data_IF_886720667022
#
_entry.id   IF_886720667022
#
_cell.length_a   1.000
_cell.length_b   1.000
_cell.length_c   1.000
_cell.angle_alpha   90.00
_cell.angle_beta   90.00
_cell.angle_gamma   90.00
#
_symmetry.space_group_name_H-M   'P 1'
#
loop_
_entity.id
_entity.type
_entity.pdbx_description
1 polymer ?
#
# COMPACT_ATOMS: atom_id res chain seq x y z
N UNK A 1 2.49 -3.21 5.45
CA UNK A 1 4.02 -2.20 4.37
C UNK A 1 4.88 -3.84 3.97
N UNK A 2 4.89 -4.10 4.19
CA UNK A 2 5.67 -5.71 3.25
C UNK A 2 5.91 -5.54 1.94
N UNK A 3 4.41 -5.84 1.50
CA UNK A 3 4.06 -5.57 0.31
C UNK A 3 4.15 -4.31 -0.35
N UNK A 4 4.33 -2.92 0.00
CA UNK A 4 4.26 -1.96 -0.78
C UNK A 4 5.73 -1.59 -0.71
N UNK A 5 6.68 -2.51 0.68
CA UNK A 5 8.43 -2.13 0.20
C UNK A 5 8.61 -3.13 -0.64
N UNK A 6 7.74 -4.49 -1.47
CA UNK A 6 8.24 -5.57 -2.07
C UNK A 6 8.09 -4.71 -3.43
N UNK A 7 7.45 -3.85 -4.07
CA UNK A 7 7.02 -3.54 -5.30
C UNK A 7 8.15 -2.79 -6.00
N UNK A 8 8.39 -3.05 -7.66
CA UNK A 8 9.19 -2.43 -7.89
C UNK A 8 9.32 -0.74 -8.17
N UNK A 9 10.60 -0.55 -7.97
CA UNK A 9 10.36 1.13 -7.83
C UNK A 9 10.09 1.96 -6.54
N UNK A 10 9.40 1.26 -5.52
CA UNK A 10 9.02 1.73 -4.91
C UNK A 10 10.77 1.93 -3.82
N UNK A 11 10.70 2.87 -3.12
CA UNK A 11 11.95 2.84 -2.57
C UNK A 11 11.62 3.35 -0.78
N UNK A 12 10.68 3.92 -0.48
CA UNK A 12 10.24 3.97 0.72
C UNK A 12 8.90 4.22 0.91
N UNK A 13 7.94 3.87 1.97
CA UNK A 13 6.21 4.28 2.13
C UNK A 13 6.48 4.82 3.39
N UNK A 14 5.51 6.08 3.34
CA UNK A 14 4.88 6.82 4.46
C UNK A 14 3.75 6.57 5.16
N UNK A 15 3.63 6.41 6.21
CA UNK A 15 2.42 5.74 6.81
C UNK A 15 2.07 6.59 8.10
N UNK A 16 1.34 6.85 7.88
CA UNK A 16 0.67 7.66 9.37
C UNK A 16 0.34 6.58 10.13
N UNK A 17 0.42 7.12 11.36
CA UNK A 17 -0.53 6.46 12.74
C UNK A 17 -0.64 6.58 13.94
N UNK A 18 -1.84 6.99 14.92
CA UNK A 18 -2.87 7.08 15.66
C UNK A 18 -2.08 6.46 16.99
N UNK A 19 -1.00 5.02 16.76
CA UNK A 19 -0.19 4.81 17.63
C UNK A 19 1.05 4.21 18.21
N UNK A 20 1.81 4.74 18.77
CA UNK A 20 2.80 4.73 18.85
C UNK A 20 3.65 3.35 18.97
N UNK A 21 2.80 2.21 19.67
CA UNK A 21 2.63 0.63 19.79
C UNK A 21 2.86 0.06 17.95
N UNK A 22 2.12 0.79 17.56
CA UNK A 22 1.91 0.29 16.00
C UNK A 22 3.17 0.85 15.45
N UNK A 23 3.77 2.16 15.44
CA UNK A 23 4.87 2.33 14.91
C UNK A 23 6.25 1.27 15.63
N UNK A 24 6.34 0.79 16.76
CA UNK A 24 7.43 0.31 17.22
C UNK A 24 6.90 -1.36 16.54
N UNK A 25 5.71 -1.89 16.55
CA UNK A 25 5.34 -2.91 15.86
C UNK A 25 5.74 -3.28 14.56
N UNK A 26 5.64 -1.43 13.43
CA UNK A 26 6.50 -1.08 11.93
C UNK A 26 7.43 -1.34 12.17
N UNK A 27 8.86 -0.77 13.11
CA UNK A 27 9.86 -0.40 13.35
C UNK A 27 10.29 -1.61 13.46
N UNK A 28 10.07 -2.74 14.13
CA UNK A 28 10.80 -4.62 14.26
C UNK A 28 10.28 -4.63 13.21
N UNK A 29 9.42 -4.69 12.29
CA UNK A 29 9.36 -5.67 11.32
C UNK A 29 10.42 -4.96 10.23
N UNK A 30 10.35 -3.54 10.34
CA UNK A 30 11.85 -3.53 9.06
C UNK A 30 12.91 -3.97 9.92
N UNK A 31 13.43 -3.96 10.93
CA UNK A 31 14.60 -4.66 11.08
C UNK A 31 15.18 -5.76 10.52
N UNK A 32 14.06 -6.65 10.37
CA UNK A 32 14.04 -8.27 9.39
C UNK A 32 13.78 -8.14 8.40
N UNK A 33 13.51 -7.10 7.50
CA UNK A 33 12.77 -6.70 6.35
C UNK A 33 13.66 -7.44 5.13
N UNK A 34 12.28 -8.62 4.81
CA UNK A 34 12.88 -9.37 3.82
C UNK A 34 11.64 -9.05 2.54
N UNK A 35 11.76 -8.95 1.50
CA UNK A 35 10.75 -8.43 0.23
C UNK A 35 10.28 -9.99 0.36
N UNK A 36 8.87 -10.39 0.08
CA UNK A 36 8.13 -11.10 -0.74
C UNK A 36 8.73 -11.95 -1.94
N UNK A 37 8.49 -13.17 -1.73
CA UNK A 37 9.15 -14.34 -2.79
C UNK A 37 7.73 -13.36 -3.41
N UNK A 38 8.22 -13.88 -5.08
CA UNK A 38 7.14 -14.31 -6.21
C UNK A 38 5.90 -15.00 -6.24
N UNK A 39 6.19 -16.03 -5.69
CA UNK A 39 4.57 -16.72 -5.13
C UNK A 39 4.11 -16.00 -4.03
N UNK A 40 4.26 -15.30 -2.89
CA UNK A 40 3.48 -14.77 -1.85
C UNK A 40 3.15 -13.69 -2.94
N UNK A 41 3.88 -12.18 -3.91
CA UNK A 41 2.88 -11.76 -4.12
C UNK A 41 2.06 -12.01 -4.98
N UNK A 42 2.49 -13.43 -6.13
CA UNK A 42 1.13 -13.33 -6.73
C UNK A 42 -0.01 -13.85 -6.37
N UNK A 43 -0.02 -14.38 -4.46
CA UNK A 43 -0.86 -15.17 -3.70
C UNK A 43 -1.30 -13.53 -3.07
N UNK A 44 -0.68 -12.75 -3.34
CA UNK A 44 -1.50 -11.25 -3.12
C UNK A 44 -2.08 -10.32 -4.15
N UNK A 45 -1.38 -10.56 -4.77
CA UNK A 45 -2.12 -10.05 -6.10
C UNK A 45 -3.66 -10.42 -6.64
N UNK A 46 -3.70 -12.16 -6.43
CA UNK A 46 -4.77 -12.76 -6.75
C UNK A 46 -5.96 -11.87 -5.76
N UNK A 47 -5.58 -11.64 -4.18
CA UNK A 47 -6.58 -11.28 -3.21
C UNK A 47 -6.97 -10.01 -3.41
N UNK A 48 -6.26 -9.22 -4.09
CA UNK A 48 -6.63 -7.91 -4.13
C UNK A 48 -6.89 -7.36 -5.28
N UNK A 49 -7.22 -7.71 -6.41
CA UNK A 49 -7.50 -8.20 -7.58
C UNK A 49 -8.94 -7.12 -7.66
N UNK A 50 -10.01 -8.04 -6.77
CA UNK A 50 -11.30 -7.07 -7.14
C UNK A 50 -11.06 -5.33 -6.63
N UNK A 51 -10.24 -5.15 -5.69
CA UNK A 51 -9.87 -3.69 -5.69
C UNK A 51 -9.20 -2.81 -6.70
N UNK A 52 -8.02 -4.05 -7.29
CA UNK A 52 -8.00 -2.96 -8.61
C UNK A 52 -8.57 -3.25 -9.81
N UNK A 53 -9.81 -4.39 -9.74
CA UNK A 53 -10.90 -4.11 -10.67
C UNK A 53 -11.90 -2.96 -10.72
N UNK A 54 -12.20 -2.26 -9.41
CA UNK A 54 -13.10 -0.91 -9.24
C UNK A 54 -12.62 0.36 -10.23
N UNK A 55 -13.50 0.48 -11.01
CA UNK A 55 -13.15 1.89 -11.71
C UNK A 55 -14.36 2.52 -11.26
N UNK A 56 -15.02 2.52 -9.66
CA UNK A 56 -16.12 3.83 -9.53
C UNK A 56 -15.43 4.56 -8.32
N UNK A 57 -13.73 4.77 -8.38
CA UNK A 57 -13.05 5.82 -7.37
C UNK A 57 -13.83 6.98 -7.64
N UNK A 58 -13.61 7.91 -6.96
CA UNK A 58 -13.73 9.84 -7.72
C UNK A 58 -13.05 9.90 -8.86
N UNK A 59 -11.55 9.89 -8.59
CA UNK A 59 -10.40 10.02 -9.23
C UNK A 59 -10.11 9.57 -10.74
N UNK A 60 -11.24 8.55 -10.58
CA UNK A 60 -11.55 7.67 -12.11
C UNK A 60 -12.25 8.10 -12.96
N UNK A 61 -13.33 9.18 -12.59
CA UNK A 61 -14.28 9.65 -13.06
C UNK A 61 -14.10 10.92 -13.69
N UNK A 62 -14.64 11.29 -15.20
CA UNK A 62 -14.01 12.76 -16.26
C UNK A 62 -14.89 13.65 -15.26
N UNK A 63 -13.69 14.46 -15.38
CA UNK A 63 -13.99 15.64 -14.66
C UNK A 63 -13.71 16.15 -12.88
N UNK A 64 -13.15 15.15 -12.52
CA UNK A 64 -12.67 15.30 -11.05
C UNK A 64 -11.85 15.95 -10.79
N UNK A 65 -11.62 16.97 -9.58
CA UNK A 65 -10.45 17.88 -9.99
C UNK A 65 -10.18 17.39 -8.03
N UNK A 66 -8.67 16.82 -7.26
CA UNK A 66 -8.88 17.13 -5.98
C UNK A 66 -8.37 18.31 -5.63
N UNK A 67 -9.05 18.68 -4.08
CA UNK A 67 -8.36 19.64 -3.84
C UNK A 67 -9.89 21.09 -4.01
N UNK A 68 -10.54 20.27 -5.32
CA UNK A 68 -11.90 21.60 -5.47
C UNK A 68 -12.83 22.14 -4.31
N UNK A 69 -13.01 22.54 -3.06
CA UNK A 69 -13.41 22.79 -1.66
C UNK A 69 -12.43 23.05 -0.61
N UNK A 70 -11.75 23.52 -0.68
CA UNK A 70 -10.28 23.83 0.10
C UNK A 70 -10.11 25.18 0.23
#
# INVERSE_FOLDING_TARGET
MRYALTLPFIHSAVVGMDSVDVVRKNAALLKDFRPLSPEEMTKLSVKLEPFFAGNHMPWMQPGYRDGEGC
#
